data_IF_937304656865
#
_entry.id   IF_937304656865
#
_cell.length_a   1.000
_cell.length_b   1.000
_cell.length_c   1.000
_cell.angle_alpha   90.00
_cell.angle_beta   90.00
_cell.angle_gamma   90.00
#
_symmetry.space_group_name_H-M   'P 1'
#
loop_
_entity.id
_entity.type
_entity.pdbx_description
1 polymer ?
#
# COMPACT_ATOMS: atom_id res chain seq x y z
N UNK A 1 9.56 -12.17 30.87
CA UNK A 1 9.67 -11.84 29.84
C UNK A 1 8.78 -10.89 29.00
N UNK A 2 9.25 -9.99 28.48
CA UNK A 2 8.54 -8.92 27.59
C UNK A 2 8.89 -9.11 26.40
N UNK A 3 7.33 -9.29 25.07
CA UNK A 3 7.78 -9.02 23.91
C UNK A 3 7.39 -7.87 23.38
N UNK A 4 8.73 -7.36 22.11
CA UNK A 4 8.08 -6.38 21.19
C UNK A 4 7.55 -6.52 19.84
N UNK A 5 6.67 -6.19 19.59
CA UNK A 5 5.68 -6.90 18.01
C UNK A 5 6.21 -5.45 17.39
N UNK A 6 6.62 -5.81 16.79
CA UNK A 6 7.24 -5.09 15.55
C UNK A 6 5.77 -4.61 14.59
N UNK A 7 5.55 -3.36 14.37
CA UNK A 7 4.26 -3.07 13.17
C UNK A 7 5.14 -2.61 12.08
N UNK A 8 4.93 -3.39 10.81
CA UNK A 8 6.02 -3.02 9.76
C UNK A 8 4.39 -2.68 8.30
N UNK A 9 4.83 -2.03 7.47
CA UNK A 9 3.60 -1.63 6.49
C UNK A 9 4.73 -2.50 5.20
N UNK A 10 3.62 -3.63 5.30
CA UNK A 10 3.97 -4.58 3.84
C UNK A 10 2.83 -4.10 3.00
N UNK A 11 4.08 -4.38 1.30
CA UNK A 11 3.17 -4.36 0.00
C UNK A 11 2.75 -5.44 -0.14
N UNK A 12 1.28 -4.98 -0.69
CA UNK A 12 -0.01 -6.07 -1.06
C UNK A 12 0.30 -6.88 -2.20
N UNK A 13 0.73 -6.72 -3.04
CA UNK A 13 1.34 -7.17 -4.15
C UNK A 13 2.68 -8.33 -4.11
N UNK A 14 3.64 -8.08 -3.38
CA UNK A 14 4.82 -9.19 -3.12
C UNK A 14 4.87 -9.32 -1.61
N UNK A 15 4.60 -8.32 -0.84
CA UNK A 15 4.80 -9.13 0.71
C UNK A 15 6.36 -7.98 0.96
N UNK A 16 6.60 -7.27 0.15
CA UNK A 16 8.09 -6.80 0.70
C UNK A 16 7.78 -5.20 1.65
N UNK A 17 8.17 -4.20 2.32
CA UNK A 17 8.11 -3.44 2.49
C UNK A 17 7.67 -1.86 2.00
N UNK A 18 6.38 -1.62 2.46
CA UNK A 18 5.52 -0.61 1.99
C UNK A 18 6.56 1.18 1.73
N UNK A 19 6.42 2.16 1.05
CA UNK A 19 6.50 3.48 0.98
C UNK A 19 5.62 3.71 1.00
N UNK A 20 3.92 3.80 0.60
CA UNK A 20 2.90 4.47 0.31
C UNK A 20 1.58 3.92 0.00
N UNK A 21 0.28 4.19 0.60
CA UNK A 21 -0.69 3.63 0.40
C UNK A 21 -1.45 4.54 -0.39
N UNK A 22 -2.06 4.13 -1.64
CA UNK A 22 -2.81 4.87 -2.96
C UNK A 22 -4.15 4.52 -2.69
N UNK A 23 -4.70 5.27 -3.02
CA UNK A 23 -5.98 4.96 -3.32
C UNK A 23 -7.07 5.08 -4.87
N UNK A 24 -7.78 4.32 -5.15
CA UNK A 24 -7.82 4.19 -6.44
C UNK A 24 -9.30 3.48 -6.41
N UNK A 25 -10.54 3.88 -7.36
CA UNK A 25 -11.59 3.05 -7.58
C UNK A 25 -11.57 2.47 -8.62
N UNK A 26 -12.21 0.87 -8.80
CA UNK A 26 -12.84 0.19 -10.16
C UNK A 26 -14.26 0.08 -9.91
N UNK A 27 -15.15 0.25 -10.56
CA UNK A 27 -16.75 0.08 -10.75
C UNK A 27 -17.36 0.79 -9.89
N UNK A 28 -16.68 2.20 -9.58
CA UNK A 28 -17.68 3.00 -8.58
C UNK A 28 -17.25 2.50 -7.17
N UNK A 29 -16.37 1.22 -7.15
CA UNK A 29 -15.88 1.11 -5.30
C UNK A 29 -14.92 1.60 -5.17
N UNK A 30 -14.54 1.90 -3.95
CA UNK A 30 -13.16 2.34 -3.41
C UNK A 30 -12.32 1.16 -3.20
N UNK A 31 -11.43 1.60 -3.47
CA UNK A 31 -9.68 0.59 -2.58
C UNK A 31 -9.04 1.31 -2.14
N UNK A 32 -8.00 0.79 -1.42
CA UNK A 32 -6.37 1.38 -1.09
C UNK A 32 -6.02 0.31 -1.43
N UNK A 33 -4.45 0.40 -1.52
CA UNK A 33 -3.34 -0.62 -1.33
C UNK A 33 -2.29 0.01 -1.28
N UNK A 34 -1.80 -1.14 -0.23
CA UNK A 34 -0.30 -0.59 0.38
C UNK A 34 0.79 -0.86 -0.85
N UNK A 35 2.01 0.07 -1.34
CA UNK A 35 2.82 -0.56 -2.66
C UNK A 35 4.11 0.12 -1.94
N UNK A 36 5.11 -0.50 -2.53
CA UNK A 36 6.75 -0.19 -2.31
C UNK A 36 6.88 0.55 -3.58
N UNK A 37 8.12 1.49 -3.16
CA UNK A 37 8.46 2.38 -4.56
C UNK A 37 8.83 2.49 -5.73
N UNK A 38 9.19 0.61 -5.80
CA UNK A 38 8.83 0.20 -7.04
C UNK A 38 7.51 -0.08 -7.54
N UNK A 39 6.61 -0.31 -6.79
CA UNK A 39 5.50 -0.53 -7.37
C UNK A 39 4.77 0.94 -7.29
N UNK A 40 4.61 1.45 -6.96
CA UNK A 40 3.95 2.89 -7.22
C UNK A 40 4.25 3.86 -8.78
N UNK A 41 3.78 3.13 -9.66
CA UNK A 41 3.96 3.91 -11.33
C UNK A 41 3.24 5.08 -11.19
N UNK A 42 1.88 5.03 -10.38
CA UNK A 42 0.90 5.85 -10.93
C UNK A 42 -0.09 6.47 -10.03
N UNK A 43 0.54 7.78 -9.19
CA UNK A 43 -0.37 8.66 -8.74
C UNK A 43 -1.58 9.11 -9.93
N UNK A 44 -2.47 8.65 -10.25
CA UNK A 44 -3.53 8.70 -10.69
C UNK A 44 -4.41 9.75 -10.20
N UNK A 45 -3.56 10.76 -10.80
CA UNK A 45 -4.74 12.32 -10.29
C UNK A 45 -5.97 12.23 -10.80
N UNK A 46 -6.88 12.34 -9.60
CA UNK A 46 -8.18 12.51 -9.79
C UNK A 46 -8.36 13.52 -10.75
N UNK A 47 -9.01 13.25 -12.24
CA UNK A 47 -9.44 14.32 -12.42
C UNK A 47 -11.20 14.82 -12.05
#
# INVERSE_FOLDING_TARGET
>A
MASITPVIMTDDLDGSKAAETVAFALDGSKYEIDLSQGHSSGSVSPS
#
